data_IF_635093937526
#
_entry.id   IF_635093937526
#
_cell.length_a   1.000
_cell.length_b   1.000
_cell.length_c   1.000
_cell.angle_alpha   90.00
_cell.angle_beta   90.00
_cell.angle_gamma   90.00
#
_symmetry.space_group_name_H-M   'P 1'
#
loop_
_entity.id
_entity.type
_entity.pdbx_description
1 polymer ?
#
# COMPACT_ATOMS: atom_id res chain seq x y z
N UNK A 1 -28.30 2.15 23.70
CA UNK A 1 -27.37 1.35 24.78
C UNK A 1 -26.07 2.07 24.17
N UNK A 2 -25.21 2.01 25.33
CA UNK A 2 -24.01 2.85 24.81
C UNK A 2 -22.68 1.57 24.75
N UNK A 3 -22.42 1.32 23.82
CA UNK A 3 -21.08 0.20 23.43
C UNK A 3 -20.19 1.22 23.90
N UNK A 4 -19.89 0.73 25.28
CA UNK A 4 -18.08 1.44 25.62
C UNK A 4 -17.05 0.45 24.75
N UNK A 5 -16.53 1.32 23.85
CA UNK A 5 -16.02 0.75 22.94
C UNK A 5 -13.98 0.37 23.80
N UNK A 6 -14.22 -0.98 23.80
CA UNK A 6 -12.63 -1.30 24.94
C UNK A 6 -11.25 -1.35 24.32
N UNK A 7 -11.47 -0.64 23.18
CA UNK A 7 -10.37 0.28 22.71
C UNK A 7 -9.56 0.60 21.76
N UNK A 8 -8.91 1.07 21.21
CA UNK A 8 -8.44 1.64 19.51
C UNK A 8 -9.15 0.94 18.61
N UNK A 9 -9.48 -0.52 18.67
CA UNK A 9 -9.95 -1.76 17.25
C UNK A 9 -11.62 -1.54 17.82
N UNK A 10 -12.49 -1.39 17.89
CA UNK A 10 -13.32 -1.52 18.66
C UNK A 10 -14.06 0.13 17.82
N UNK A 11 -13.27 1.04 18.34
CA UNK A 11 -13.86 2.47 17.97
C UNK A 11 -13.52 2.23 16.21
N UNK A 12 -12.09 2.12 15.95
CA UNK A 12 -12.60 2.21 14.33
C UNK A 12 -13.11 1.34 13.88
N UNK A 13 -13.58 0.51 14.32
CA UNK A 13 -14.42 -0.92 13.66
C UNK A 13 -15.77 -0.15 14.01
N UNK A 14 -16.25 0.14 14.29
CA UNK A 14 -17.29 0.68 15.24
C UNK A 14 -17.37 2.11 13.68
N UNK A 15 -16.25 3.14 14.01
CA UNK A 15 -16.19 4.01 12.84
C UNK A 15 -16.62 3.69 11.60
N UNK A 16 -15.43 2.80 11.53
CA UNK A 16 -16.28 2.24 9.89
C UNK A 16 -17.44 1.26 9.28
N UNK A 17 -18.03 0.90 10.56
CA UNK A 17 -19.45 -0.09 10.40
C UNK A 17 -20.42 0.92 10.70
N UNK A 18 -20.55 2.38 10.85
CA UNK A 18 -21.40 2.93 11.18
C UNK A 18 -21.77 4.43 10.95
N UNK A 19 -20.46 4.78 10.83
CA UNK A 19 -20.69 6.30 10.69
C UNK A 19 -20.88 6.83 9.18
N UNK A 20 -21.27 7.55 9.49
CA UNK A 20 -22.48 8.66 7.73
C UNK A 20 -21.82 10.13 7.69
N UNK A 21 -22.13 10.11 6.65
CA UNK A 21 -21.65 11.92 5.69
C UNK A 21 -19.95 11.86 6.03
N UNK A 22 -19.58 11.02 5.54
CA UNK A 22 -17.45 10.77 6.01
C UNK A 22 -17.06 9.65 5.17
N UNK A 23 -15.58 9.73 4.77
CA UNK A 23 -14.78 9.67 4.50
C UNK A 23 -14.87 7.66 4.42
N UNK A 24 -14.68 7.31 5.65
CA UNK A 24 -15.38 6.16 6.24
C UNK A 24 -17.01 5.46 5.77
N UNK A 25 -18.06 6.18 5.69
CA UNK A 25 -19.32 5.53 4.80
C UNK A 25 -18.68 5.51 3.44
N UNK A 26 -18.12 6.76 2.52
CA UNK A 26 -17.80 6.03 1.24
C UNK A 26 -16.70 5.29 1.24
N UNK A 27 -15.74 4.88 1.77
CA UNK A 27 -14.84 3.70 1.47
C UNK A 27 -15.86 2.38 1.79
N UNK A 28 -16.65 2.52 2.67
CA UNK A 28 -17.59 1.30 2.72
C UNK A 28 -18.51 0.95 1.66
N UNK A 29 -19.31 2.05 1.26
CA UNK A 29 -19.99 1.93 0.17
C UNK A 29 -19.41 1.12 -0.85
N UNK A 30 -18.14 1.58 -1.51
CA UNK A 30 -17.70 1.57 -2.68
C UNK A 30 -16.85 0.34 -2.11
N UNK A 31 -16.48 0.02 -1.37
CA UNK A 31 -15.38 -1.91 -1.12
C UNK A 31 -16.29 -3.34 -0.48
N UNK A 32 -16.81 -3.39 -1.14
CA UNK A 32 -17.35 -4.76 -1.29
C UNK A 32 -17.11 -5.59 -0.14
N UNK A 33 -17.11 -6.32 1.01
CA UNK A 33 -16.85 -7.40 1.83
C UNK A 33 -15.72 -6.06 2.82
N UNK A 34 -15.82 -4.85 2.93
CA UNK A 34 -15.02 -4.41 3.74
C UNK A 34 -14.85 -4.98 5.20
N UNK A 35 -15.90 -4.60 5.74
CA UNK A 35 -16.61 -4.30 7.28
C UNK A 35 -16.29 -5.86 7.70
N UNK A 36 -16.55 -6.66 7.00
CA UNK A 36 -16.10 -8.43 7.11
C UNK A 36 -14.86 -8.27 7.58
N UNK A 37 -13.71 -7.65 6.48
CA UNK A 37 -12.32 -8.30 6.58
C UNK A 37 -11.75 -7.21 7.88
N UNK A 38 -12.57 -6.11 8.10
CA UNK A 38 -11.61 -5.42 9.04
C UNK A 38 -12.14 -5.86 10.30
N UNK A 39 -13.19 -6.76 10.74
CA UNK A 39 -13.64 -7.69 11.79
C UNK A 39 -12.51 -8.64 11.99
N UNK A 40 -12.79 -9.11 11.05
CA UNK A 40 -11.23 -10.48 11.22
C UNK A 40 -10.02 -9.60 11.62
N UNK A 41 -9.68 -8.74 10.68
CA UNK A 41 -8.40 -7.97 11.03
C UNK A 41 -8.35 -7.31 12.71
N UNK A 42 -9.06 -6.75 13.37
CA UNK A 42 -9.52 -6.65 14.59
C UNK A 42 -9.83 -7.87 15.62
N UNK A 43 -9.75 -8.52 15.13
CA UNK A 43 -10.23 -9.99 15.69
C UNK A 43 -9.41 -10.79 15.83
N UNK A 44 -8.07 -10.82 14.84
CA UNK A 44 -6.69 -11.55 15.12
C UNK A 44 -5.94 -11.64 15.79
N UNK A 45 -5.72 -12.41 16.56
CA UNK A 45 -4.73 -12.64 17.63
C UNK A 45 -3.45 -13.27 17.73
N UNK A 46 -3.03 -13.68 16.69
CA UNK A 46 -1.73 -14.14 16.32
C UNK A 46 -0.96 -12.94 15.17
N UNK A 47 -0.05 -12.83 15.23
CA UNK A 47 0.79 -11.80 14.18
C UNK A 47 0.67 -12.23 12.17
N UNK A 48 0.80 -13.12 12.38
CA UNK A 48 0.40 -14.73 10.99
C UNK A 48 -1.54 -13.86 10.89
N UNK A 49 -2.57 -14.47 11.60
CA UNK A 49 -3.41 -14.51 11.19
C UNK A 49 -3.39 -12.71 11.29
N UNK A 50 -2.96 -12.02 11.48
CA UNK A 50 -3.26 -10.15 11.59
C UNK A 50 -2.79 -9.85 10.47
N UNK A 51 -1.21 -9.92 10.07
CA UNK A 51 -0.69 -9.49 8.61
C UNK A 51 -2.21 -10.44 7.39
N UNK A 52 -2.11 -11.92 7.32
CA UNK A 52 -3.28 -12.03 6.51
C UNK A 52 -4.33 -11.52 6.50
N UNK A 53 -5.52 -11.51 7.45
CA UNK A 53 -6.24 -10.29 7.18
C UNK A 53 -6.34 -8.88 7.18
N UNK A 54 -4.86 -8.26 7.33
CA UNK A 54 -4.21 -6.85 7.20
C UNK A 54 -4.01 -6.81 5.83
N UNK A 55 -3.90 -7.93 5.04
CA UNK A 55 -3.51 -8.18 3.62
C UNK A 55 -4.91 -8.14 3.11
N UNK A 56 -6.06 -8.73 3.09
CA UNK A 56 -6.87 -9.15 2.82
C UNK A 56 -8.11 -7.73 2.78
N UNK A 57 -7.62 -6.87 3.78
CA UNK A 57 -8.30 -5.74 3.87
C UNK A 57 -7.80 -4.47 2.48
N UNK A 58 -6.30 -4.39 2.45
CA UNK A 58 -5.68 -3.81 1.71
C UNK A 58 -6.04 -4.16 0.06
N UNK A 59 -6.39 -5.25 0.00
CA UNK A 59 -5.97 -6.29 -1.02
C UNK A 59 -7.70 -5.51 -1.80
N UNK A 60 -9.06 -5.64 -1.01
CA UNK A 60 -9.99 -4.64 -1.13
C UNK A 60 -9.80 -3.61 -1.48
N UNK A 61 -9.19 -2.97 -0.77
CA UNK A 61 -8.90 -0.88 -1.20
C UNK A 61 -8.63 -1.14 -2.48
N UNK A 62 -7.35 -1.67 -2.65
CA UNK A 62 -6.46 -1.11 -3.81
C UNK A 62 -7.04 -1.82 -5.23
N UNK A 63 -7.86 -2.75 -4.87
CA UNK A 63 -8.38 -3.84 -5.80
C UNK A 63 -9.61 -2.22 -6.44
N UNK A 64 -10.16 -1.86 -5.96
CA UNK A 64 -11.23 -0.82 -5.71
C UNK A 64 -10.78 0.67 -6.66
N UNK A 65 -9.56 0.73 -6.44
CA UNK A 65 -8.76 2.50 -6.98
C UNK A 65 -7.85 1.78 -8.25
N UNK A 66 -8.38 0.44 -8.73
CA UNK A 66 -7.51 -0.05 -9.74
C UNK A 66 -6.05 0.26 -9.55
N UNK A 67 -5.14 0.28 -8.43
CA UNK A 67 -3.85 -0.40 -7.60
C UNK A 67 -3.69 -1.44 -7.69
N UNK A 68 -4.28 -2.55 -8.32
CA UNK A 68 -4.42 -4.14 -7.39
C UNK A 68 -2.82 -4.92 -8.47
N UNK A 69 -1.75 -4.17 -9.48
CA UNK A 69 -0.46 -4.20 -9.20
C UNK A 69 0.78 -3.91 -8.12
N UNK A 70 0.12 -2.73 -7.40
CA UNK A 70 0.60 -2.46 -5.91
C UNK A 70 0.92 -3.87 -5.44
N UNK A 71 -0.36 -4.79 -5.25
CA UNK A 71 -0.68 -5.82 -4.60
C UNK A 71 0.38 -6.99 -4.41
N UNK A 72 0.85 -6.89 -5.44
CA UNK A 72 2.66 -8.21 -5.61
C UNK A 72 3.50 -7.70 -4.35
N UNK A 73 4.05 -6.25 -4.79
CA UNK A 73 5.06 -5.88 -3.86
C UNK A 73 4.51 -5.66 -2.35
N UNK A 74 3.40 -5.38 -2.08
CA UNK A 74 2.79 -5.60 -0.60
C UNK A 74 2.64 -7.11 -0.28
N UNK A 75 2.42 -7.81 -0.95
CA UNK A 75 2.08 -9.23 -0.72
C UNK A 75 3.71 -9.83 -0.42
N UNK A 76 4.83 -9.35 -1.34
CA UNK A 76 5.97 -9.33 -1.01
C UNK A 76 7.03 -8.90 0.82
N UNK A 77 6.31 -7.38 1.02
CA UNK A 77 6.47 -7.34 2.21
C UNK A 77 5.92 -8.29 3.73
N UNK A 78 5.30 -8.81 2.98
CA UNK A 78 4.19 -9.06 4.24
C UNK A 78 4.69 -11.09 4.06
N UNK A 79 5.29 -11.69 2.99
CA UNK A 79 5.96 -12.72 3.05
C UNK A 79 7.23 -12.35 3.37
N UNK A 80 7.73 -11.18 3.18
CA UNK A 80 9.06 -11.32 4.03
C UNK A 80 9.16 -11.14 5.49
N UNK A 81 8.12 -10.51 6.01
CA UNK A 81 7.97 -10.32 7.40
C UNK A 81 7.53 -11.42 8.05
N UNK A 82 6.74 -12.78 7.37
CA UNK A 82 6.38 -13.61 7.84
C UNK A 82 7.18 -14.61 7.81
N UNK A 83 8.83 -14.69 7.07
CA UNK A 83 9.81 -15.47 7.29
C UNK A 83 10.92 -14.76 8.20
N UNK A 84 10.87 -13.04 8.42
CA UNK A 84 11.49 -13.05 9.54
C UNK A 84 12.98 -12.11 8.57
N UNK A 85 12.56 -11.62 7.27
CA UNK A 85 13.57 -11.05 6.52
C UNK A 85 13.47 -9.84 6.49
N UNK A 86 13.13 -9.09 7.20
CA UNK A 86 13.19 -8.07 7.50
C UNK A 86 13.91 -7.54 8.70
N UNK A 87 15.22 -7.48 9.23
CA UNK A 87 15.96 -7.14 10.32
C UNK A 87 15.57 -6.04 11.08
N UNK A 88 14.08 -5.22 10.88
CA UNK A 88 14.06 -4.12 11.62
C UNK A 88 13.61 -4.50 13.38
N UNK A 89 14.58 -3.90 13.96
CA UNK A 89 14.28 -4.72 15.11
C UNK A 89 12.93 -3.56 16.47
N UNK A 90 12.87 -2.05 15.16
CA UNK A 90 11.85 -1.14 15.95
C UNK A 90 10.23 -1.84 15.75
N UNK A 91 10.15 -2.45 14.27
CA UNK A 91 8.70 -2.70 13.73
C UNK A 91 8.93 -4.00 12.45
N UNK A 92 8.50 -4.94 13.25
CA UNK A 92 8.03 -5.92 12.42
C UNK A 92 7.10 -6.65 11.47
N UNK A 93 5.66 -5.40 11.85
CA UNK A 93 4.70 -5.70 11.34
C UNK A 93 4.32 -4.34 10.51
N UNK A 94 4.82 -3.83 9.71
CA UNK A 94 5.21 -3.00 8.52
C UNK A 94 3.56 -3.42 7.66
N UNK A 95 3.15 -4.15 7.38
CA UNK A 95 1.51 -4.30 6.67
C UNK A 95 0.68 -4.02 7.17
N UNK A 96 0.81 -4.88 8.55
CA UNK A 96 -0.87 -4.11 9.54
C UNK A 96 -0.07 -3.04 10.00
N UNK A 97 0.56 -2.36 10.19
CA UNK A 97 1.18 -1.11 11.08
C UNK A 97 0.51 0.11 9.79
N UNK A 98 0.81 -0.29 8.78
CA UNK A 98 0.22 0.64 7.29
C UNK A 98 -1.02 0.49 7.11
N UNK A 99 -1.83 -0.58 7.47
CA UNK A 99 -3.20 -0.57 7.39
C UNK A 99 -4.19 0.34 8.57
N UNK A 100 -2.76 0.11 9.86
CA UNK A 100 -3.53 0.85 10.62
C UNK A 100 -3.60 2.33 10.53
N UNK A 101 -2.19 2.99 10.18
CA UNK A 101 -2.49 4.17 9.58
C UNK A 101 -2.66 4.93 8.48
N UNK A 102 -3.62 3.64 7.70
CA UNK A 102 -4.63 4.15 6.80
C UNK A 102 -6.04 4.04 7.63
N UNK A 103 -6.18 3.27 8.13
CA UNK A 103 -7.29 3.58 9.14
C UNK A 103 -7.97 4.78 10.08
N UNK A 104 -6.52 5.32 10.15
CA UNK A 104 -6.31 6.20 11.44
C UNK A 104 -6.68 7.25 10.85
N UNK A 105 -5.81 7.71 9.66
CA UNK A 105 -6.29 8.94 9.21
C UNK A 105 -7.64 9.24 8.53
N UNK A 106 -8.33 7.98 8.06
CA UNK A 106 -9.85 8.18 8.04
C UNK A 106 -10.38 8.67 8.87
N UNK A 107 -10.07 7.88 10.29
CA UNK A 107 -10.71 8.71 11.39
C UNK A 107 -10.81 9.79 11.94
N UNK A 108 -9.57 10.44 11.54
CA UNK A 108 -8.80 11.80 11.68
C UNK A 108 -9.54 12.94 11.05
N UNK A 109 -9.37 12.29 9.23
CA UNK A 109 -10.60 13.04 8.72
C UNK A 109 -11.87 13.37 8.99
N UNK A 110 -12.34 12.33 9.49
CA UNK A 110 -13.76 12.11 9.79
C UNK A 110 -14.00 13.42 10.74
N UNK A 111 -13.58 12.57 12.10
CA UNK A 111 -13.79 12.88 13.56
C UNK A 111 -12.84 14.19 13.86
N UNK A 112 -12.04 15.17 13.49
CA UNK A 112 -10.92 16.10 13.73
C UNK A 112 -11.44 17.19 12.78
N UNK A 113 -12.42 18.06 12.83
CA UNK A 113 -12.92 19.03 11.91
C UNK A 113 -11.52 20.58 11.48
N UNK A 114 -10.68 20.52 12.22
CA UNK A 114 -9.24 21.34 11.45
C UNK A 114 -8.38 20.35 11.03
N UNK A 115 -8.55 19.27 10.49
CA UNK A 115 -8.02 18.27 9.77
C UNK A 115 -8.41 18.07 8.60
N UNK A 116 -10.00 17.81 8.84
CA UNK A 116 -11.03 17.89 7.93
C UNK A 116 -10.63 19.23 6.92
N UNK A 117 -11.24 20.23 7.47
CA UNK A 117 -10.90 22.01 6.70
C UNK A 117 -9.39 21.49 6.06
N UNK A 118 -8.21 21.46 6.66
CA UNK A 118 -6.98 21.64 6.07
C UNK A 118 -7.05 20.61 4.80
N UNK A 119 -7.18 19.75 4.97
CA UNK A 119 -7.56 18.00 3.48
C UNK A 119 -8.31 19.15 3.01
N UNK A 120 -9.65 19.74 2.81
CA UNK A 120 -10.48 20.09 2.06
C UNK A 120 -10.36 21.10 1.37
N UNK A 121 -9.23 21.80 2.01
CA UNK A 121 -8.18 23.28 1.20
C UNK A 121 -7.48 23.03 0.07
N UNK A 122 -7.03 21.80 0.15
CA UNK A 122 -5.81 21.31 -0.52
C UNK A 122 -6.48 20.01 -1.44
N UNK A 123 -7.63 19.47 -1.26
CA UNK A 123 -8.35 18.15 -1.95
C UNK A 123 -9.42 19.11 -2.46
N UNK A 124 -9.44 18.31 -3.99
CA UNK A 124 -11.11 18.61 -4.67
C UNK A 124 -12.28 18.07 -3.79
N UNK A 125 -12.31 16.86 -3.30
CA UNK A 125 -13.07 15.54 -2.95
C UNK A 125 -12.55 14.78 -1.92
N UNK A 126 -13.39 14.05 -1.06
CA UNK A 126 -13.35 12.74 -0.20
C UNK A 126 -12.32 11.70 -1.08
N UNK A 127 -12.53 11.55 -2.32
CA UNK A 127 -12.27 10.27 -3.22
C UNK A 127 -10.80 10.80 -3.43
N UNK A 128 -10.27 11.84 -3.83
CA UNK A 128 -9.02 12.73 -3.93
C UNK A 128 -7.97 12.28 -2.56
N UNK A 129 -9.15 12.66 -1.47
CA UNK A 129 -7.98 12.20 -0.27
C UNK A 129 -7.75 11.19 0.36
N UNK A 130 -8.83 9.87 -0.26
CA UNK A 130 -8.52 8.51 -0.08
C UNK A 130 -7.90 7.87 -1.35
N UNK A 131 -7.48 8.36 -2.33
CA UNK A 131 -6.66 7.89 -3.02
C UNK A 131 -5.03 8.05 -2.87
N UNK A 132 -5.33 9.72 -2.07
CA UNK A 132 -3.75 10.26 -2.05
C UNK A 132 -3.37 9.88 -0.67
N UNK A 133 -4.37 9.33 0.23
CA UNK A 133 -3.96 8.53 1.30
C UNK A 133 -3.60 7.20 1.40
N UNK A 134 -3.99 6.75 0.36
CA UNK A 134 -3.59 4.67 -0.16
C UNK A 134 -1.76 4.89 -0.60
N UNK A 135 -1.49 5.92 -0.94
CA UNK A 135 0.04 6.20 -0.92
C UNK A 135 0.48 6.65 0.26
N UNK A 136 0.14 7.81 0.88
CA UNK A 136 1.00 8.26 2.19
C UNK A 136 0.63 7.27 3.17
N UNK A 137 -0.59 6.16 3.55
CA UNK A 137 -0.45 5.43 4.30
C UNK A 137 -0.05 3.71 4.23
N UNK A 138 -0.88 3.00 3.05
CA UNK A 138 -1.22 1.84 2.73
C UNK A 138 0.23 1.66 2.09
N UNK A 139 0.53 2.30 1.26
CA UNK A 139 2.19 1.67 0.50
C UNK A 139 2.89 2.43 0.84
N UNK A 140 3.03 2.78 1.90
CA UNK A 140 4.51 4.02 2.29
C UNK A 140 5.52 3.22 2.13
N UNK A 141 5.26 1.64 3.18
CA UNK A 141 6.47 0.52 3.05
C UNK A 141 6.65 -0.33 2.99
N UNK A 142 6.08 0.29 1.03
CA UNK A 142 6.35 -1.37 -0.01
C UNK A 142 7.88 -1.32 -0.22
N UNK A 143 8.48 -0.25 0.10
CA UNK A 143 9.92 -0.23 -0.29
C UNK A 143 10.60 -1.57 0.63
N UNK A 144 10.14 -2.10 1.46
CA UNK A 144 10.93 -2.82 2.64
C UNK A 144 10.59 -4.43 1.85
N UNK A 145 10.48 -3.87 0.74
CA UNK A 145 10.39 -5.38 -0.59
C UNK A 145 11.65 -5.86 -0.69
N UNK A 146 12.82 -4.58 -0.71
CA UNK A 146 13.91 -4.15 -1.23
C UNK A 146 14.90 -4.51 0.05
N UNK A 147 14.44 -4.50 1.09
CA UNK A 147 15.09 -4.32 2.71
C UNK A 147 16.33 -5.63 2.63
N UNK A 148 16.63 -6.64 2.33
CA UNK A 148 16.85 -8.07 2.34
C UNK A 148 17.30 -8.44 0.93
N UNK A 149 18.39 -7.99 0.46
CA UNK A 149 19.08 -7.92 -0.83
C UNK A 149 20.00 -9.55 -1.28
N UNK A 150 19.79 -10.37 -0.11
CA UNK A 150 20.43 -11.41 -0.57
C UNK A 150 19.85 -12.32 -1.37
N UNK A 151 20.50 -13.26 -1.23
CA UNK A 151 20.14 -14.41 -2.41
C UNK A 151 18.81 -15.40 -2.56
N UNK A 152 18.68 -15.26 -1.12
CA UNK A 152 17.16 -16.04 -0.69
C UNK A 152 15.58 -15.51 -1.27
N UNK A 153 16.03 -13.72 -1.28
CA UNK A 153 15.02 -12.86 -1.69
C UNK A 153 14.95 -12.03 -3.42
N UNK A 154 15.94 -13.13 -4.15
CA UNK A 154 15.62 -12.21 -5.60
C UNK A 154 15.09 -13.26 -6.22
N UNK A 155 14.07 -13.70 -6.18
CA UNK A 155 12.82 -14.69 -6.65
C UNK A 155 11.73 -13.75 -6.47
N UNK A 156 12.14 -12.73 -5.18
CA UNK A 156 11.19 -11.74 -4.73
C UNK A 156 11.17 -10.24 -5.41
N UNK A 157 12.47 -9.91 -6.19
CA UNK A 157 12.84 -9.18 -6.65
C UNK A 157 12.69 -9.41 -8.05
N UNK A 158 12.46 -10.65 -8.69
CA UNK A 158 12.57 -10.54 -10.20
C UNK A 158 11.04 -10.50 -10.63
N UNK A 159 10.15 -11.42 -9.44
CA UNK A 159 8.68 -11.01 -9.16
C UNK A 159 8.44 -9.48 -9.07
N UNK A 160 9.11 -8.66 -8.79
CA UNK A 160 9.10 -7.23 -8.80
C UNK A 160 9.40 -6.71 -10.30
N UNK A 161 10.11 -6.92 -10.93
CA UNK A 161 10.92 -6.53 -12.34
C UNK A 161 10.24 -6.89 -13.21
N UNK A 162 9.41 -8.23 -12.87
CA UNK A 162 8.40 -8.55 -13.63
C UNK A 162 7.26 -7.81 -13.70
N UNK A 163 6.78 -6.69 -13.11
CA UNK A 163 6.25 -5.57 -13.15
C UNK A 163 6.31 -4.60 -13.67
N UNK A 164 5.35 -4.74 -14.45
CA UNK A 164 5.22 -4.01 -16.47
C UNK A 164 6.14 -4.51 -17.33
N UNK A 165 6.54 -5.85 -16.96
CA UNK A 165 7.55 -6.63 -17.77
C UNK A 165 6.53 -6.43 -19.34
N UNK A 166 6.55 -7.05 -20.69
CA UNK A 166 5.80 -6.92 -22.24
C UNK A 166 5.05 -8.16 -21.57
N UNK A 167 5.61 -9.05 -21.09
CA UNK A 167 4.72 -10.16 -20.98
C UNK A 167 3.32 -9.82 -19.67
N UNK A 168 3.80 -8.95 -18.59
CA UNK A 168 2.72 -8.61 -17.95
C UNK A 168 2.05 -7.97 -18.79
N UNK A 169 1.95 -7.22 -19.29
CA UNK A 169 1.45 -5.86 -20.19
C UNK A 169 0.56 -6.82 -21.02
N UNK A 170 0.79 -7.95 -21.98
CA UNK A 170 0.16 -8.60 -22.60
C UNK A 170 -0.77 -9.41 -21.69
N UNK A 171 -0.67 -9.79 -20.30
CA UNK A 171 -1.61 -10.73 -19.85
C UNK A 171 -2.77 -9.29 -19.39
N UNK A 172 -2.17 -7.78 -18.91
CA UNK A 172 -3.48 -7.19 -19.00
C UNK A 172 -4.60 -7.31 -19.83
N UNK A 173 -3.84 -7.16 -21.08
CA UNK A 173 -4.96 -7.10 -22.22
C UNK A 173 -5.86 -8.51 -23.03
N UNK A 174 -5.21 -9.73 -22.37
CA UNK A 174 -5.84 -10.78 -22.91
C UNK A 174 -7.28 -10.57 -22.09
N UNK A 175 -7.71 -9.34 -21.27
CA UNK A 175 -9.24 -8.93 -20.89
C UNK A 175 -9.66 -7.80 -21.73
N UNK A 176 -9.03 -7.35 -22.53
CA UNK A 176 -9.88 -5.83 -23.25
C UNK A 176 -9.20 -6.27 -24.45
N UNK A 177 -10.57 -5.67 -25.51
CA UNK A 177 -10.52 -5.87 -26.99
C UNK A 177 -9.36 -4.84 -27.71
N UNK A 178 -8.06 -4.75 -27.43
CA UNK A 178 -7.66 -3.41 -27.67
C UNK A 178 -7.01 -3.64 -29.05
N UNK A 179 -7.71 -3.05 -30.17
CA UNK A 179 -7.39 -2.86 -31.51
C UNK A 179 -5.30 -2.89 -31.90
N UNK A 180 -5.41 -4.05 -32.90
CA UNK A 180 -4.08 -4.47 -33.46
C UNK A 180 -3.12 -3.16 -33.51
N UNK A 181 -3.60 -2.05 -33.68
CA UNK A 181 -2.55 -0.47 -33.87
C UNK A 181 -2.26 -0.18 -32.74
N UNK A 182 -2.73 0.06 -32.02
CA UNK A 182 -2.86 0.16 -30.15
C UNK A 182 -1.89 -0.69 -29.57
N UNK A 183 -1.59 -1.30 -30.04
CA UNK A 183 -0.52 -2.66 -29.53
C UNK A 183 0.78 -2.36 -29.97
N UNK A 184 0.79 -2.34 -31.31
CA UNK A 184 2.24 -1.65 -31.87
C UNK A 184 2.66 -0.65 -31.52
N UNK A 185 1.76 0.58 -30.99
CA UNK A 185 2.37 1.80 -30.56
C UNK A 185 2.76 1.54 -29.04
N UNK A 186 1.84 0.40 -28.49
CA UNK A 186 2.39 0.58 -27.12
C UNK A 186 3.54 -0.45 -26.54
N UNK A 187 3.94 -1.46 -27.69
CA UNK A 187 5.57 -1.96 -27.77
C UNK A 187 6.59 -1.10 -28.34
N UNK A 188 6.24 -0.08 -29.06
CA UNK A 188 7.40 1.00 -29.16
C UNK A 188 7.47 1.26 -27.97
N UNK A 189 6.14 2.28 -27.13
CA UNK A 189 6.56 2.70 -26.18
C UNK A 189 7.28 1.91 -25.12
N UNK A 190 6.98 0.66 -25.01
CA UNK A 190 7.26 -0.31 -23.90
C UNK A 190 9.15 -0.34 -24.52
N UNK A 191 9.41 -0.66 -25.49
CA UNK A 191 10.41 -0.86 -26.50
C UNK A 191 11.37 0.44 -25.57
N UNK A 192 11.14 2.04 -25.93
CA UNK A 192 11.22 2.83 -26.08
C UNK A 192 12.22 3.28 -24.22
N UNK A 193 10.95 2.98 -23.79
CA UNK A 193 11.08 2.87 -21.80
C UNK A 193 12.29 2.09 -21.42
N UNK A 194 11.80 0.34 -22.13
CA UNK A 194 12.99 -0.39 -21.38
C UNK A 194 14.48 -0.09 -21.86
N UNK A 195 14.74 0.05 -23.45
CA UNK A 195 16.20 0.71 -23.29
C UNK A 195 16.47 2.13 -22.82
N UNK A 196 15.32 3.06 -22.29
CA UNK A 196 16.11 3.92 -21.62
C UNK A 196 16.30 3.44 -20.38
N UNK A 197 15.83 2.52 -19.46
CA UNK A 197 15.90 2.18 -18.29
C UNK A 197 17.19 0.74 -18.19
N UNK A 198 17.01 0.18 -19.28
CA UNK A 198 18.17 -0.81 -19.42
C UNK A 198 19.72 -0.48 -19.06
N UNK A 199 19.76 1.26 -19.79
CA UNK A 199 21.23 1.53 -19.85
C UNK A 199 21.44 2.20 -18.20
N UNK A 200 20.31 1.59 -17.05
CA UNK A 200 20.43 2.18 -16.03
C UNK A 200 19.38 3.43 -15.84
N UNK A 201 18.90 3.62 -14.94
CA UNK A 201 18.42 4.87 -14.52
C UNK A 201 19.43 5.52 -14.13
N UNK A 202 20.37 7.04 -14.83
CA UNK A 202 21.12 7.51 -14.87
C UNK A 202 20.64 8.02 -12.64
N UNK A 203 21.27 7.60 -12.43
CA UNK A 203 21.55 7.94 -10.83
C UNK A 203 21.85 9.27 -10.67
N UNK A 204 21.13 10.45 -10.98
CA UNK A 204 22.02 11.75 -10.62
C UNK A 204 22.85 11.22 -9.05
N UNK A 205 23.80 11.18 -9.68
CA UNK A 205 24.82 11.53 -8.42
C UNK A 205 24.67 11.92 -7.44
N UNK A 206 23.52 11.46 -6.49
CA UNK A 206 22.55 11.61 -5.27
C UNK A 206 23.99 11.84 -4.23
N UNK A 207 24.44 13.16 -3.54
CA UNK A 207 25.00 13.24 -2.46
C UNK A 207 26.05 11.88 -2.15
N UNK A 208 27.52 12.26 -1.68
CA UNK A 208 28.85 11.34 -1.11
C UNK A 208 28.05 10.20 0.10
N UNK A 209 26.97 10.75 0.35
CA UNK A 209 26.70 9.75 1.59
C UNK A 209 26.67 8.21 1.44
N UNK A 210 27.40 7.56 1.99
CA UNK A 210 27.76 5.93 2.11
C UNK A 210 26.41 5.37 2.34
N UNK A 211 25.59 4.55 1.91
CA UNK A 211 24.29 3.95 1.78
C UNK A 211 24.12 3.59 3.56
N UNK A 212 25.30 3.56 4.11
CA UNK A 212 25.45 2.90 5.14
C UNK A 212 24.49 4.57 6.34
N UNK A 213 24.84 5.83 5.72
CA UNK A 213 24.72 6.88 6.80
C UNK A 213 23.18 6.92 6.13
N UNK A 214 22.77 6.98 4.69
CA UNK A 214 21.41 7.19 4.35
C UNK A 214 20.75 6.38 5.29
N UNK A 215 20.76 4.78 5.32
CA UNK A 215 20.19 4.49 6.41
C UNK A 215 20.11 4.45 7.56
N UNK A 216 21.24 5.15 8.41
CA UNK A 216 21.68 5.29 9.69
C UNK A 216 20.77 6.79 10.05
N UNK A 217 20.90 7.58 9.12
CA UNK A 217 19.86 8.73 9.61
C UNK A 217 18.42 8.74 8.87
N UNK A 218 18.12 7.58 8.24
CA UNK A 218 16.31 7.52 8.26
C UNK A 218 16.44 6.53 9.50
N UNK A 219 16.65 5.44 10.35
CA UNK A 219 16.87 4.60 11.30
C UNK A 219 16.26 5.47 12.66
N UNK A 220 16.78 6.83 12.73
CA UNK A 220 16.63 7.73 14.04
C UNK A 220 15.68 8.54 13.70
N UNK A 221 14.69 8.38 12.51
CA UNK A 221 13.39 9.36 11.89
C UNK A 221 12.30 8.63 12.91
N UNK A 222 11.93 9.27 14.30
CA UNK A 222 11.28 8.53 14.80
C UNK A 222 9.71 8.17 14.16
N UNK A 223 9.43 8.26 13.11
CA UNK A 223 8.69 7.48 12.15
C UNK A 223 8.81 6.98 11.09
N UNK A 224 9.41 6.34 10.53
CA UNK A 224 10.31 4.87 9.96
C UNK A 224 10.40 4.08 10.79
#
# INVERSE_FOLDING_TARGET
MKILANGINDILFHHFAISEGGAAEQLRNSTKGLIERLSMFFLARTDSKRLLAAEAVAEVILKRNDLEDLLEIRRIVAKQELKHRINYINQQDHTAHSLYVYLLGIWFYDNIPTVKSSIKNKMQNIESFLLQWIYASLLHDIGYAFYNLKEETQEDRDSIDEIFSWIWIEKQKASTEASNNNLDVLKKIHAEWESQYAQGLKIHNHSPFDEIEILNKLSVVPWL
#
